data_IF_247754448332
#
_entry.id   IF_247754448332
#
_cell.length_a   1.000
_cell.length_b   1.000
_cell.length_c   1.000
_cell.angle_alpha   90.00
_cell.angle_beta   90.00
_cell.angle_gamma   90.00
#
_symmetry.space_group_name_H-M   'P 1'
#
loop_
_entity.id
_entity.type
_entity.pdbx_description
1 polymer ?
#
# COMPACT_ATOMS: atom_id res chain seq x y z
N UNK A 1 4.63 32.27 -33.80
CA UNK A 1 3.59 30.85 -33.51
C UNK A 1 2.54 30.98 -33.81
N UNK A 2 2.77 30.02 -35.13
CA UNK A 2 1.65 29.51 -36.01
C UNK A 2 0.60 28.37 -35.98
N UNK A 3 -0.64 28.33 -36.26
CA UNK A 3 -0.99 27.66 -36.29
C UNK A 3 -0.89 25.86 -36.61
N UNK A 4 -0.29 25.65 -37.70
CA UNK A 4 0.70 24.90 -38.28
C UNK A 4 1.62 24.11 -37.50
N UNK A 5 2.12 25.03 -36.50
CA UNK A 5 2.84 24.45 -35.38
C UNK A 5 2.22 23.65 -34.32
N UNK A 6 0.86 24.01 -33.75
CA UNK A 6 -0.36 22.91 -33.35
C UNK A 6 -0.30 21.16 -33.76
N UNK A 7 -0.28 21.05 -35.21
CA UNK A 7 -0.42 20.04 -35.52
C UNK A 7 0.46 19.12 -35.18
N UNK A 8 1.71 19.00 -34.81
CA UNK A 8 2.54 18.38 -34.33
C UNK A 8 2.21 17.65 -32.83
N UNK A 9 1.71 19.07 -32.03
CA UNK A 9 1.35 19.12 -30.49
C UNK A 9 0.24 18.06 -30.70
N UNK A 10 -0.85 18.51 -31.23
CA UNK A 10 -1.78 17.86 -31.41
C UNK A 10 -2.13 16.06 -31.12
N UNK A 11 -0.94 15.70 -32.42
CA UNK A 11 -0.85 15.04 -32.51
C UNK A 11 -0.51 13.74 -31.30
N UNK A 12 0.53 14.00 -30.90
CA UNK A 12 1.58 13.78 -29.65
C UNK A 12 0.61 13.92 -28.57
N UNK A 13 -0.20 14.61 -28.17
CA UNK A 13 -1.50 14.62 -27.41
C UNK A 13 -2.32 13.57 -27.26
N UNK A 14 -2.77 13.40 -28.76
CA UNK A 14 -3.73 11.99 -29.46
C UNK A 14 -2.86 10.81 -29.29
N UNK A 15 -1.57 10.62 -29.16
CA UNK A 15 -0.65 9.80 -29.11
C UNK A 15 -0.50 9.26 -27.62
N UNK A 16 -0.61 10.38 -26.59
CA UNK A 16 -0.42 10.35 -24.91
C UNK A 16 -1.76 9.59 -24.56
N UNK A 17 -2.99 9.99 -25.30
CA UNK A 17 -4.61 9.51 -24.86
C UNK A 17 -4.62 8.21 -25.04
N UNK A 18 -3.89 8.21 -26.28
CA UNK A 18 -3.81 6.23 -26.99
C UNK A 18 -3.40 5.98 -25.55
N UNK A 19 -1.93 5.94 -25.42
CA UNK A 19 -1.21 4.75 -24.36
C UNK A 19 -1.84 5.05 -22.76
N UNK A 20 -2.46 6.32 -22.98
CA UNK A 20 -2.99 5.88 -21.16
C UNK A 20 -4.36 4.69 -21.26
N UNK A 21 -5.25 5.27 -22.36
CA UNK A 21 -5.71 4.41 -22.37
C UNK A 21 -5.32 2.72 -22.92
N UNK A 22 -4.62 2.52 -23.32
CA UNK A 22 -3.89 1.31 -23.38
C UNK A 22 -3.29 0.95 -21.92
N UNK A 23 -2.99 1.41 -21.30
CA UNK A 23 -2.54 0.74 -19.96
C UNK A 23 -4.08 0.76 -19.31
N UNK A 24 -4.93 1.58 -18.48
CA UNK A 24 -6.18 1.35 -18.29
C UNK A 24 -6.52 0.12 -18.34
N UNK A 25 -6.89 -0.26 -19.96
CA UNK A 25 -7.45 -1.59 -20.73
C UNK A 25 -6.66 -2.55 -19.81
N UNK A 26 -5.09 -2.46 -19.58
CA UNK A 26 -4.13 -3.81 -19.83
C UNK A 26 -4.42 -3.67 -17.79
N UNK A 27 -4.23 -3.06 -17.12
CA UNK A 27 -4.85 -3.04 -15.67
C UNK A 27 -5.91 -3.58 -15.31
N UNK A 28 -7.40 -3.59 -16.06
CA UNK A 28 -8.86 -3.58 -15.78
C UNK A 28 -8.84 -5.66 -16.18
N UNK A 29 -7.71 -5.30 -17.13
CA UNK A 29 -8.18 -6.79 -18.11
C UNK A 29 -7.17 -7.83 -17.59
N UNK A 30 -5.94 -7.42 -16.84
CA UNK A 30 -4.96 -8.41 -16.63
C UNK A 30 -4.30 -7.88 -14.95
N UNK A 31 -3.57 -6.91 -15.05
CA UNK A 31 -3.00 -6.65 -14.07
C UNK A 31 -3.45 -6.46 -12.52
N UNK A 32 -4.91 -5.79 -12.43
CA UNK A 32 -5.15 -5.63 -11.25
C UNK A 32 -5.43 -7.51 -10.84
N UNK A 33 -5.90 -8.27 -11.52
CA UNK A 33 -6.73 -9.65 -10.97
C UNK A 33 -4.65 -10.52 -10.27
N UNK A 34 -3.70 -10.02 -11.60
CA UNK A 34 -3.01 -10.29 -11.11
C UNK A 34 -1.88 -10.14 -9.95
N UNK A 35 -1.83 -8.66 -9.50
CA UNK A 35 -1.67 -8.67 -8.21
C UNK A 35 -2.26 -9.27 -7.17
N UNK A 36 -3.99 -9.44 -7.09
CA UNK A 36 -4.52 -9.90 -6.30
C UNK A 36 -4.24 -11.09 -6.06
N UNK A 37 -3.66 -12.00 -7.31
CA UNK A 37 -3.56 -13.33 -7.15
C UNK A 37 -2.20 -13.54 -6.28
N UNK A 38 -1.03 -13.04 -6.47
CA UNK A 38 0.10 -12.55 -5.93
C UNK A 38 -0.58 -12.35 -4.44
N UNK A 39 -0.65 -10.97 -4.10
CA UNK A 39 -0.81 -11.18 -3.00
C UNK A 39 -2.09 -12.23 -2.01
N UNK A 40 -3.08 -12.60 -2.79
CA UNK A 40 -3.62 -13.83 -2.38
C UNK A 40 -2.51 -15.22 -1.64
N UNK A 41 -1.59 -15.57 -2.48
CA UNK A 41 -1.24 -16.48 -2.13
C UNK A 41 0.13 -15.98 -0.97
N UNK A 42 0.36 -14.86 -1.08
CA UNK A 42 1.09 -14.35 0.48
C UNK A 42 0.15 -14.46 1.84
N UNK A 43 -1.14 -14.16 1.38
CA UNK A 43 -2.04 -14.24 2.41
C UNK A 43 -2.09 -15.76 2.99
N UNK A 44 -2.14 -16.65 2.17
CA UNK A 44 -2.61 -18.35 1.95
C UNK A 44 -1.50 -19.05 2.71
N UNK A 45 -0.06 -18.43 2.60
CA UNK A 45 1.65 -18.95 2.81
C UNK A 45 1.80 -18.23 4.21
N UNK A 46 1.53 -17.31 4.71
CA UNK A 46 1.87 -16.80 6.31
C UNK A 46 0.94 -16.27 6.82
N UNK A 47 0.18 -16.80 7.74
CA UNK A 47 -0.80 -16.28 8.60
C UNK A 47 -0.59 -15.53 9.85
N UNK A 48 0.13 -14.24 9.21
CA UNK A 48 0.30 -13.15 9.69
C UNK A 48 -0.70 -12.04 10.28
N UNK A 49 -1.84 -12.63 9.86
CA UNK A 49 -3.05 -12.12 9.83
C UNK A 49 -3.45 -10.49 9.03
N UNK A 50 -2.67 -10.43 7.71
CA UNK A 50 -3.41 -9.42 6.75
C UNK A 50 -3.91 -10.32 5.98
N UNK A 51 -4.80 -9.38 5.64
CA UNK A 51 -5.63 -9.83 4.74
C UNK A 51 -5.80 -8.70 3.05
N UNK A 52 -5.74 -9.05 2.04
CA UNK A 52 -5.85 -8.49 0.43
C UNK A 52 -7.54 -8.09 0.59
N UNK A 53 -7.65 -6.12 0.37
CA UNK A 53 -8.91 -6.11 0.10
C UNK A 53 -8.62 -5.56 -2.03
N UNK A 54 -9.83 -5.33 -2.29
CA UNK A 54 -10.30 -4.63 -3.14
C UNK A 54 -10.72 -3.19 -2.85
N UNK A 55 -10.70 -2.24 -2.90
CA UNK A 55 -10.84 -0.98 -2.98
C UNK A 55 -11.12 -0.15 -4.49
N UNK A 56 -12.71 -0.08 -4.16
CA UNK A 56 -13.57 0.08 -5.34
C UNK A 56 -13.98 1.13 -4.69
N UNK A 57 -13.41 2.60 -4.94
CA UNK A 57 -14.11 3.85 -4.70
C UNK A 57 -14.85 4.52 -5.46
N UNK A 58 -15.91 5.41 -5.13
CA UNK A 58 -16.89 5.82 -6.17
C UNK A 58 -16.04 6.51 -7.05
N UNK A 59 -16.22 6.49 -8.54
CA UNK A 59 -15.45 7.37 -9.96
C UNK A 59 -14.03 7.40 -10.60
N UNK A 60 -13.41 6.86 -9.74
CA UNK A 60 -11.98 6.78 -10.67
C UNK A 60 -11.02 5.94 -10.42
N UNK A 61 -11.15 5.89 -9.04
CA UNK A 61 -9.39 4.83 -8.45
C UNK A 61 -9.33 3.52 -7.76
N UNK A 62 -9.49 2.20 -8.71
CA UNK A 62 -9.50 0.98 -8.41
C UNK A 62 -7.51 1.02 -7.86
N UNK A 63 -7.99 0.25 -6.58
CA UNK A 63 -6.71 0.04 -5.92
C UNK A 63 -7.00 -1.21 -5.25
N UNK A 64 -5.52 -1.88 -5.36
CA UNK A 64 -5.86 -3.81 -4.27
C UNK A 64 -4.21 -3.38 -3.82
N UNK A 65 -5.28 -3.24 -2.38
CA UNK A 65 -4.02 -3.64 -1.12
C UNK A 65 -3.96 -5.05 -0.27
N UNK A 66 -2.90 -4.96 0.48
CA UNK A 66 -2.67 -5.86 1.48
C UNK A 66 -2.39 -5.28 2.80
N UNK A 67 -3.09 -5.93 3.72
CA UNK A 67 -3.39 -5.05 5.11
C UNK A 67 -3.35 -5.66 6.23
N UNK A 68 -2.78 -5.22 7.23
CA UNK A 68 -2.95 -5.73 8.56
C UNK A 68 -4.22 -5.64 9.34
N UNK A 69 -4.85 -6.75 9.31
CA UNK A 69 -6.47 -6.68 10.25
C UNK A 69 -6.66 -7.21 11.38
N UNK A 70 -5.64 -8.54 11.75
CA UNK A 70 -6.02 -8.93 12.88
C UNK A 70 -4.28 -9.16 13.42
N UNK A 71 -4.37 -10.03 14.39
CA UNK A 71 -3.37 -10.36 15.07
C UNK A 71 -2.96 -11.39 14.54
N UNK A 72 -1.83 -11.92 14.17
CA UNK A 72 -1.16 -13.40 14.20
C UNK A 72 -1.90 -14.77 15.16
N UNK A 73 -2.76 -15.65 14.14
CA UNK A 73 -3.35 -16.38 15.30
C UNK A 73 -2.64 -17.52 16.25
N UNK A 74 -1.25 -17.61 15.99
CA UNK A 74 -0.74 -18.19 16.72
C UNK A 74 0.02 -17.48 17.68
N UNK A 75 0.09 -15.98 17.75
CA UNK A 75 0.24 -15.56 18.98
C UNK A 75 -0.79 -14.91 19.73
N UNK A 76 -2.07 -15.28 19.75
CA UNK A 76 -3.24 -14.70 20.26
C UNK A 76 -3.18 -15.19 21.62
N UNK A 77 -2.66 -15.91 22.61
CA UNK A 77 -2.11 -16.92 23.69
C UNK A 77 -1.49 -15.51 24.46
N UNK A 78 -0.62 -14.66 23.79
CA UNK A 78 0.66 -14.02 24.03
C UNK A 78 -0.37 -12.55 24.79
N UNK A 79 -1.57 -12.32 23.65
CA UNK A 79 -1.99 -11.10 24.18
C UNK A 79 -2.95 -11.08 25.35
N UNK A 80 -3.40 -12.45 25.86
CA UNK A 80 -4.25 -12.75 26.74
C UNK A 80 -3.74 -12.45 28.45
N UNK A 81 -1.86 -12.54 27.98
CA UNK A 81 -0.84 -11.57 29.02
C UNK A 81 -1.15 -10.59 28.97
N UNK A 82 -0.97 -9.86 28.37
CA UNK A 82 -1.11 -8.48 28.18
C UNK A 82 -2.40 -7.22 27.97
N UNK A 83 -3.14 -7.62 29.10
CA UNK A 83 -4.61 -6.51 29.19
C UNK A 83 -4.81 -5.35 28.58
N UNK A 84 -3.84 -4.57 27.99
CA UNK A 84 -3.44 -3.39 27.57
C UNK A 84 -2.82 -3.62 26.20
N UNK A 85 -2.31 -4.13 25.38
CA UNK A 85 -2.25 -4.99 23.95
C UNK A 85 -3.17 -4.07 22.95
N UNK A 86 -2.89 -3.49 22.29
CA UNK A 86 -3.36 -2.77 20.88
C UNK A 86 -2.53 -3.17 19.79
N UNK A 87 -3.19 -3.93 19.31
CA UNK A 87 -2.94 -4.44 18.05
C UNK A 87 -2.73 -2.68 17.11
N UNK A 88 -1.94 -2.92 16.20
CA UNK A 88 -1.52 -1.86 15.37
C UNK A 88 -1.94 -2.26 13.88
N UNK A 89 -3.69 -2.10 13.86
CA UNK A 89 -4.22 -2.11 12.55
C UNK A 89 -4.32 -1.14 11.38
N UNK A 90 -4.47 -1.39 10.83
CA UNK A 90 -4.36 -0.73 9.55
C UNK A 90 -3.00 -0.18 8.60
N UNK A 91 -2.06 -1.10 8.69
CA UNK A 91 -0.70 -1.01 8.02
C UNK A 91 -1.02 -1.65 6.70
N UNK A 92 -0.54 -0.87 5.82
CA UNK A 92 -1.08 -1.34 4.52
C UNK A 92 -0.37 -1.20 3.24
N UNK A 93 -0.10 -2.14 2.45
CA UNK A 93 0.75 -1.85 0.96
C UNK A 93 -0.30 -1.77 -0.07
N UNK A 94 -0.47 -1.30 -0.54
CA UNK A 94 -1.58 -0.17 -1.77
C UNK A 94 -0.55 0.09 -3.22
N UNK A 95 -1.63 -0.66 -3.85
CA UNK A 95 -1.47 -0.53 -5.79
C UNK A 95 -2.74 -0.25 -5.74
N UNK A 96 -2.63 1.29 -6.81
CA UNK A 96 -3.95 1.87 -7.44
C UNK A 96 -3.21 2.63 -8.44
N UNK A 97 -4.28 2.24 -9.31
CA UNK A 97 -4.25 3.09 -11.07
C UNK A 97 -4.60 4.75 -10.31
N UNK A 98 -3.53 5.60 -11.42
CA UNK A 98 -3.53 6.57 -11.42
C UNK A 98 -4.15 7.23 -12.94
N UNK A 99 -4.56 8.53 -12.33
CA UNK A 99 -5.26 9.65 -13.90
C UNK A 99 -4.56 9.20 -15.24
N UNK A 100 -3.47 8.97 -15.03
CA UNK A 100 -2.32 8.58 -16.84
C UNK A 100 -2.40 6.97 -17.02
N UNK A 101 -3.18 6.08 -16.11
CA UNK A 101 -2.90 4.71 -16.52
C UNK A 101 -1.94 3.74 -15.38
N UNK A 102 -0.84 4.74 -15.06
CA UNK A 102 0.24 4.07 -14.62
C UNK A 102 -0.40 3.78 -13.09
N UNK A 103 0.10 2.84 -12.25
CA UNK A 103 0.20 2.29 -11.13
C UNK A 103 0.93 2.60 -9.78
N UNK A 104 0.36 3.60 -8.56
CA UNK A 104 0.87 4.31 -7.62
C UNK A 104 1.48 3.23 -6.62
N UNK A 105 2.56 2.42 -6.12
CA UNK A 105 2.74 1.90 -5.40
C UNK A 105 3.22 2.69 -3.65
N UNK A 106 1.94 1.91 -2.73
CA UNK A 106 2.32 3.45 -1.79
C UNK A 106 2.19 2.29 0.00
N UNK A 107 3.05 2.94 0.66
CA UNK A 107 2.24 2.55 1.78
C UNK A 107 1.81 3.41 3.12
N UNK A 108 0.64 2.68 3.44
CA UNK A 108 0.15 3.54 4.60
C UNK A 108 0.17 2.78 5.81
N UNK A 109 0.83 3.45 6.70
CA UNK A 109 0.95 3.39 7.88
C UNK A 109 -0.30 3.13 9.41
N UNK A 110 0.00 2.88 10.04
CA UNK A 110 -1.13 2.42 11.15
C UNK A 110 -1.38 3.86 12.05
N UNK A 111 -2.38 4.64 11.85
CA UNK A 111 -2.62 5.57 12.65
C UNK A 111 -3.15 5.29 14.34
N UNK A 112 -1.95 5.75 14.87
CA UNK A 112 -2.11 5.38 16.13
C UNK A 112 -3.35 6.67 16.45
N UNK A 113 -4.40 6.43 17.41
CA UNK A 113 -4.96 7.66 18.40
C UNK A 113 -4.79 8.41 19.19
N UNK A 114 -3.01 8.33 19.72
CA UNK A 114 -2.66 9.04 20.78
C UNK A 114 -1.49 10.17 19.89
N UNK A 115 -1.20 9.59 18.51
CA UNK A 115 0.00 10.25 18.13
C UNK A 115 -0.28 11.61 17.39
N UNK A 116 0.69 12.48 17.45
CA UNK A 116 0.72 13.56 16.99
C UNK A 116 1.60 12.97 15.71
N UNK A 117 0.34 13.69 14.30
CA UNK A 117 0.30 13.42 13.02
C UNK A 117 1.98 13.33 13.00
N UNK A 118 3.16 12.25 12.38
CA UNK A 118 4.06 12.44 12.09
C UNK A 118 4.43 12.66 10.78
N UNK A 119 5.53 13.51 10.58
CA UNK A 119 5.15 14.16 9.11
C UNK A 119 5.14 13.71 7.79
N UNK A 120 4.77 12.29 7.68
CA UNK A 120 3.99 11.82 6.92
C UNK A 120 3.85 10.29 7.19
N UNK A 121 2.20 9.96 7.50
CA UNK A 121 1.79 8.55 7.20
C UNK A 121 1.88 7.65 6.13
N UNK A 122 2.14 8.22 5.17
CA UNK A 122 2.31 7.11 3.73
C UNK A 122 3.69 7.36 3.59
N UNK A 123 4.09 6.26 2.42
CA UNK A 123 5.79 6.09 1.99
C UNK A 123 5.28 5.85 0.61
N UNK A 124 5.90 6.64 -0.20
CA UNK A 124 5.56 6.38 -1.40
C UNK A 124 6.44 5.36 -2.05
N UNK A 125 6.64 4.47 -3.11
CA UNK A 125 7.27 3.66 -3.09
C UNK A 125 7.50 3.44 -4.97
N UNK A 126 6.73 4.50 -5.66
CA UNK A 126 6.82 5.09 -6.99
C UNK A 126 5.64 4.41 -7.84
N UNK A 127 5.72 4.99 -8.90
CA UNK A 127 4.68 5.21 -9.82
C UNK A 127 5.61 4.34 -11.22
N UNK A 128 4.91 3.34 -11.50
CA UNK A 128 4.93 1.78 -12.54
C UNK A 128 3.98 2.13 -13.47
N UNK A 129 4.53 1.26 -14.33
CA UNK A 129 4.21 0.76 -15.90
C UNK A 129 2.84 -0.42 -15.70
N UNK A 130 2.01 -0.60 -15.58
CA UNK A 130 1.08 -1.62 -15.63
C UNK A 130 1.78 -3.40 -16.27
N UNK A 131 2.92 -2.70 -17.16
CA UNK A 131 3.69 -3.96 -18.07
C UNK A 131 4.90 -4.58 -16.74
N UNK A 132 5.60 -3.24 -15.76
CA UNK A 132 6.39 -3.80 -14.86
C UNK A 132 6.05 -4.57 -14.23
N UNK A 133 5.24 -4.47 -13.40
CA UNK A 133 4.48 -5.69 -12.36
C UNK A 133 4.07 -6.71 -12.84
N UNK A 134 5.76 -7.47 -12.43
CA UNK A 134 5.46 -8.55 -12.10
C UNK A 134 5.60 -9.45 -10.60
N UNK A 135 5.54 -10.94 -10.62
CA UNK A 135 5.55 -11.65 -9.43
C UNK A 135 6.53 -11.19 -8.22
N UNK A 136 8.14 -11.27 -8.94
CA UNK A 136 8.94 -10.40 -8.32
C UNK A 136 8.86 -9.17 -7.88
N UNK A 137 8.28 -8.12 -8.65
CA UNK A 137 8.22 -7.23 -8.14
C UNK A 137 7.38 -7.03 -7.14
N UNK A 138 6.01 -7.77 -7.12
CA UNK A 138 4.64 -7.57 -6.21
C UNK A 138 5.50 -8.35 -4.75
N UNK A 139 6.52 -9.31 -4.84
CA UNK A 139 7.65 -10.21 -3.75
C UNK A 139 8.35 -9.31 -2.73
N UNK A 140 9.50 -8.26 -3.74
CA UNK A 140 10.14 -6.99 -3.40
C UNK A 140 9.06 -5.83 -2.22
N UNK A 141 8.02 -5.76 -3.25
CA UNK A 141 7.05 -4.59 -2.22
C UNK A 141 7.34 -5.04 -1.27
N UNK A 142 6.24 -6.48 -0.60
CA UNK A 142 5.90 -6.93 0.25
C UNK A 142 7.08 -6.92 0.89
N UNK A 143 8.28 -7.39 1.05
CA UNK A 143 9.99 -7.36 1.45
C UNK A 143 9.87 -6.27 2.39
N UNK A 144 10.15 -4.80 1.54
CA UNK A 144 9.95 -3.56 1.68
C UNK A 144 9.00 -3.04 2.94
N UNK A 145 7.84 -3.23 2.29
CA UNK A 145 6.44 -3.10 3.07
C UNK A 145 6.69 -3.65 4.80
N UNK A 146 7.37 -4.72 4.75
CA UNK A 146 7.23 -5.83 6.16
C UNK A 146 8.34 -5.14 6.96
N UNK A 147 9.77 -4.63 6.16
CA UNK A 147 10.60 -4.05 6.54
C UNK A 147 11.02 -2.91 7.17
N UNK A 148 9.53 -1.81 6.30
CA UNK A 148 9.32 -0.65 6.85
C UNK A 148 8.79 -0.62 7.99
N UNK A 149 7.64 -1.22 8.03
CA UNK A 149 6.45 -1.44 9.21
C UNK A 149 7.56 -2.25 10.61
N UNK A 150 8.35 -3.10 10.39
CA UNK A 150 8.93 -3.63 11.91
C UNK A 150 9.91 -2.28 12.02
N UNK A 151 10.54 -1.78 11.35
CA UNK A 151 11.33 -0.39 11.94
C UNK A 151 10.52 0.29 12.31
N UNK A 152 9.33 1.11 12.54
CA UNK A 152 8.37 1.92 12.47
C UNK A 152 7.95 1.65 14.16
N UNK A 153 7.99 0.30 14.26
CA UNK A 153 7.37 -0.56 15.29
C UNK A 153 8.38 -0.64 16.92
N UNK A 154 9.77 -0.84 15.97
CA UNK A 154 10.40 -1.45 17.26
C UNK A 154 11.28 0.31 18.38
N UNK A 155 10.92 0.90 17.47
CA UNK A 155 11.25 2.39 18.03
C UNK A 155 9.96 2.54 19.13
N UNK A 156 8.56 2.63 19.22
CA UNK A 156 7.26 2.50 19.64
C UNK A 156 7.17 1.54 21.14
N UNK A 157 7.75 0.59 21.02
CA UNK A 157 8.13 -0.32 22.33
C UNK A 157 9.33 -0.06 22.98
N UNK A 158 10.08 0.84 22.58
CA UNK A 158 10.87 1.54 24.19
C UNK A 158 10.76 2.50 24.42
N UNK A 159 9.51 3.05 23.81
CA UNK A 159 8.87 4.96 24.52
C UNK A 159 7.92 4.32 25.98
N UNK A 160 7.97 3.02 26.19
CA UNK A 160 6.70 3.12 27.24
C UNK A 160 7.44 2.39 28.45
N UNK A 161 8.67 2.85 28.60
CA UNK A 161 9.30 2.61 29.69
C UNK A 161 9.92 3.81 30.59
N UNK A 162 8.70 4.80 30.64
CA UNK A 162 8.82 6.13 30.86
C UNK A 162 7.73 7.13 31.64
N UNK A 163 6.58 6.14 32.51
CA UNK A 163 6.34 6.84 33.86
C UNK A 163 6.67 6.14 35.11
N UNK A 164 7.69 6.54 35.47
CA UNK A 164 7.75 6.70 36.78
C UNK A 164 6.98 7.52 37.77
N UNK A 165 6.18 7.03 38.29
CA UNK A 165 5.36 7.99 39.48
C UNK A 165 6.61 8.20 40.43
N UNK A 166 6.53 9.92 40.15
CA UNK A 166 6.63 10.62 42.11
C UNK A 166 6.09 11.16 42.24
N UNK A 167 5.02 10.54 43.06
CA UNK A 167 4.12 11.18 44.24
C UNK A 167 5.52 10.98 45.67
N UNK A 168 5.59 11.81 46.21
CA UNK A 168 5.94 12.53 47.44
C UNK A 168 6.85 13.91 47.31
#
# INVERSE_FOLDING_TARGET
MRIEHLEERILDYKNSLKKIVEKRILWKSNTKDFIISVLKKAENNYAIGWQVQELNWIHSNEAVNITFDSFPPDMLELTNQLPTFQFLQGGSLVFSQLHNGDINVLILYPVSENSMPLESDTDDLGVFMPTEITEGFIVEKLDVFLKKIIKRDIPLLNKTVGFSKENS
#
